data_IF_659956926708
#
_entry.id   IF_659956926708
#
_cell.length_a   1.000
_cell.length_b   1.000
_cell.length_c   1.000
_cell.angle_alpha   90.00
_cell.angle_beta   90.00
_cell.angle_gamma   90.00
#
_symmetry.space_group_name_H-M   'P 1'
#
loop_
_entity.id
_entity.type
_entity.pdbx_description
1 polymer ?
#
# COMPACT_ATOMS: atom_id res chain seq x y z
N UNK A 1 17.53 6.99 -9.14
CA UNK A 1 16.46 8.68 -8.93
C UNK A 1 15.76 8.45 -7.26
N UNK A 2 15.46 7.48 -6.85
CA UNK A 2 15.45 7.74 -5.24
C UNK A 2 16.08 8.23 -4.07
N UNK A 3 17.89 8.23 -4.27
CA UNK A 3 18.85 9.15 -3.52
C UNK A 3 18.09 10.32 -3.33
N UNK A 4 18.71 11.03 -4.67
CA UNK A 4 18.63 12.51 -4.80
C UNK A 4 16.78 12.87 -4.64
N UNK A 5 15.92 12.26 -5.00
CA UNK A 5 14.44 12.83 -4.07
C UNK A 5 14.91 12.67 -2.64
N UNK A 6 15.55 11.51 -1.81
CA UNK A 6 15.49 11.14 -0.56
C UNK A 6 16.14 12.66 0.10
N UNK A 7 17.50 13.28 -0.52
CA UNK A 7 18.37 14.59 -0.49
C UNK A 7 17.85 15.54 -0.46
N UNK A 8 16.32 15.49 -1.16
CA UNK A 8 15.85 17.04 -1.49
C UNK A 8 14.74 17.20 0.02
N UNK A 9 14.25 15.82 -0.01
CA UNK A 9 13.33 15.61 0.85
C UNK A 9 13.82 16.01 2.37
N UNK A 10 14.92 15.40 2.71
CA UNK A 10 15.97 16.20 3.72
C UNK A 10 16.31 17.28 4.39
N UNK A 11 16.32 18.09 2.47
CA UNK A 11 16.41 19.13 2.67
C UNK A 11 16.20 20.23 2.99
N UNK A 12 14.05 19.70 3.00
CA UNK A 12 13.30 20.28 3.24
C UNK A 12 12.44 20.35 4.53
N UNK A 13 13.38 19.70 5.06
CA UNK A 13 13.13 19.57 6.92
C UNK A 13 13.00 18.05 7.38
N UNK A 14 12.23 16.95 6.18
CA UNK A 14 11.95 15.57 7.00
C UNK A 14 12.39 14.79 7.74
N UNK A 15 11.79 14.65 8.99
CA UNK A 15 12.91 13.05 9.28
C UNK A 15 12.75 11.87 9.17
N UNK A 16 11.88 11.87 9.08
CA UNK A 16 11.36 9.80 8.47
C UNK A 16 10.74 10.50 6.55
N UNK A 17 10.89 9.49 5.94
CA UNK A 17 10.73 9.41 4.39
C UNK A 17 11.11 7.87 3.69
N UNK A 18 10.21 7.95 2.91
CA UNK A 18 10.51 6.48 2.14
C UNK A 18 10.78 6.69 0.70
N UNK A 19 11.99 6.68 -0.42
CA UNK A 19 11.63 7.27 -1.77
C UNK A 19 11.90 5.43 -2.40
N UNK A 20 10.81 5.16 -3.52
CA UNK A 20 10.66 3.84 -3.66
C UNK A 20 10.44 3.84 -5.02
N UNK A 21 11.21 3.03 -6.10
CA UNK A 21 11.08 2.86 -6.90
C UNK A 21 10.69 0.85 -7.19
N UNK A 22 10.20 0.42 -7.94
CA UNK A 22 10.21 -0.79 -8.57
C UNK A 22 11.10 -1.53 -9.78
N UNK A 23 11.91 -2.59 -9.64
CA UNK A 23 13.04 -2.65 -10.53
C UNK A 23 12.04 -3.14 -12.48
N UNK A 24 11.17 -3.58 -11.63
CA UNK A 24 10.23 -3.89 -13.08
C UNK A 24 9.25 -2.67 -13.46
N UNK A 25 9.81 -1.65 -13.14
CA UNK A 25 9.55 -0.07 -13.80
C UNK A 25 8.16 0.68 -12.89
N UNK A 26 8.02 -0.01 -12.03
CA UNK A 26 7.00 0.49 -10.71
C UNK A 26 7.43 1.80 -10.29
N UNK A 27 6.01 2.48 -9.98
CA UNK A 27 6.59 4.11 -9.09
C UNK A 27 6.30 3.60 -7.34
N UNK A 28 5.98 2.63 -6.84
CA UNK A 28 5.81 2.24 -5.79
C UNK A 28 6.63 0.61 -5.79
N UNK A 29 6.52 -0.04 -4.14
CA UNK A 29 6.81 -0.73 -3.72
C UNK A 29 6.32 -2.20 -4.53
N UNK A 30 7.09 -3.02 -5.46
CA UNK A 30 6.71 -4.00 -5.99
C UNK A 30 6.39 -5.21 -5.26
N UNK A 31 5.90 -6.60 -5.58
CA UNK A 31 5.63 -7.78 -5.39
C UNK A 31 5.86 -8.35 -6.10
N UNK A 32 5.99 -7.86 -8.02
CA UNK A 32 6.55 -8.39 -8.45
C UNK A 32 7.83 -8.81 -8.74
N UNK A 33 8.58 -7.55 -8.57
CA UNK A 33 10.09 -7.62 -8.55
C UNK A 33 11.15 -6.76 -7.56
N UNK A 34 12.12 -6.71 -7.47
CA UNK A 34 12.83 -6.35 -6.38
C UNK A 34 12.29 -4.65 -6.56
N UNK A 35 12.50 -4.00 -5.42
CA UNK A 35 12.28 -2.95 -4.93
C UNK A 35 13.77 -1.90 -4.82
N UNK A 36 14.04 -0.79 -5.00
CA UNK A 36 15.38 0.23 -4.12
C UNK A 36 14.45 1.34 -3.26
N UNK A 37 14.91 1.30 -2.82
CA UNK A 37 14.35 2.17 -1.30
C UNK A 37 15.56 3.03 -0.98
N UNK A 38 15.11 4.26 -0.93
CA UNK A 38 16.18 5.53 0.08
C UNK A 38 14.65 5.68 1.10
N UNK A 39 15.74 5.54 2.35
CA UNK A 39 15.06 5.19 3.55
C UNK A 39 15.59 6.59 4.24
N UNK A 40 14.92 7.76 4.25
CA UNK A 40 15.57 8.99 5.23
C UNK A 40 14.94 8.36 6.67
N UNK A 41 15.48 8.47 7.75
CA UNK A 41 15.34 8.14 8.93
C UNK A 41 16.22 8.48 10.17
N UNK A 42 15.76 9.67 11.22
CA UNK A 42 16.81 10.25 11.75
C UNK A 42 17.73 11.22 11.18
N UNK A 43 17.58 11.93 9.97
CA UNK A 43 18.35 12.43 8.96
C UNK A 43 19.81 11.69 8.49
N UNK A 44 19.32 10.70 8.66
CA UNK A 44 20.38 9.50 7.56
C UNK A 44 19.28 8.89 6.57
N UNK A 45 19.84 8.58 5.34
CA UNK A 45 19.45 8.28 4.10
C UNK A 45 20.59 6.68 3.83
N UNK A 46 19.68 5.57 4.24
CA UNK A 46 20.13 4.12 3.74
C UNK A 46 19.43 4.16 2.68
N UNK A 47 20.39 3.39 1.43
CA UNK A 47 19.92 3.11 0.40
C UNK A 47 20.11 1.45 0.15
N UNK A 48 18.78 0.86 0.00
CA UNK A 48 19.24 -1.01 -0.32
C UNK A 48 18.06 -1.39 -1.26
N UNK A 49 18.00 -2.50 -1.40
CA UNK A 49 16.81 -3.04 -2.17
C UNK A 49 16.07 -4.23 -1.38
N UNK A 50 15.15 -4.62 -1.48
CA UNK A 50 14.00 -5.99 -1.35
C UNK A 50 13.37 -6.51 -2.61
N UNK A 51 13.52 -7.41 -2.20
CA UNK A 51 12.62 -8.65 -2.66
C UNK A 51 11.27 -8.36 -1.79
N UNK A 52 9.99 -9.00 -2.87
CA UNK A 52 8.80 -9.54 -1.60
C UNK A 52 9.10 -10.10 -1.00
N UNK A 53 10.06 -10.90 -0.90
CA UNK A 53 10.45 -12.11 0.31
C UNK A 53 10.85 -11.49 1.55
N UNK A 54 11.73 -10.65 1.30
CA UNK A 54 12.47 -9.91 2.18
C UNK A 54 10.89 -8.94 2.73
N UNK A 55 9.72 -8.59 1.84
CA UNK A 55 8.67 -7.73 2.90
C UNK A 55 7.80 -8.92 3.40
N UNK A 56 7.73 -10.23 3.48
CA UNK A 56 6.80 -11.07 4.52
C UNK A 56 6.08 -11.53 3.14
N UNK A 57 5.72 -11.40 1.94
CA UNK A 57 5.15 -11.70 1.08
C UNK A 57 5.44 -12.33 -0.41
N UNK A 58 4.45 -13.25 -0.98
CA UNK A 58 5.14 -14.02 -1.77
C UNK A 58 5.56 -12.92 -3.29
N UNK A 59 6.51 -13.21 -4.00
CA UNK A 59 6.27 -12.87 -5.22
C UNK A 59 5.37 -13.29 -5.69
N UNK A 60 4.62 -12.30 -6.87
CA UNK A 60 3.57 -11.90 -7.95
C UNK A 60 3.55 -11.86 -9.45
N UNK A 61 2.47 -11.94 -10.27
CA UNK A 61 2.98 -12.24 -11.50
C UNK A 61 2.44 -10.50 -11.75
N UNK A 62 3.18 -10.37 -12.99
CA UNK A 62 2.03 -8.50 -13.94
C UNK A 62 0.91 -8.99 -13.89
N UNK A 63 0.36 -10.14 -14.14
CA UNK A 63 -0.75 -10.38 -14.64
C UNK A 63 -1.97 -10.58 -13.55
N UNK A 64 -1.03 -10.97 -12.53
CA UNK A 64 -2.29 -11.12 -11.61
C UNK A 64 -2.60 -9.85 -10.58
N UNK A 65 -2.02 -8.71 -10.64
CA UNK A 65 -1.84 -7.41 -9.99
C UNK A 65 -2.23 -5.93 -11.18
N UNK A 66 -2.47 -6.50 -12.10
CA UNK A 66 -3.07 -5.80 -13.21
C UNK A 66 -4.95 -5.81 -12.76
N UNK A 67 -5.06 -4.61 -13.23
CA UNK A 67 -6.59 -3.96 -12.97
C UNK A 67 -6.83 -3.71 -15.03
N UNK A 68 -7.85 -3.29 -15.32
CA UNK A 68 -7.94 -3.51 -16.93
C UNK A 68 -8.98 -2.18 -17.11
N UNK A 69 -9.17 -1.36 -16.09
CA UNK A 69 -10.22 -0.31 -16.24
C UNK A 69 -10.63 0.18 -14.66
N UNK A 70 -11.24 1.30 -14.96
CA UNK A 70 -11.81 2.34 -13.37
C UNK A 70 -12.84 1.56 -12.74
N UNK A 71 -13.72 0.46 -13.23
CA UNK A 71 -14.55 -0.26 -12.81
C UNK A 71 -14.12 -1.53 -12.25
N UNK A 72 -13.04 -2.16 -12.70
CA UNK A 72 -12.62 -2.95 -11.92
C UNK A 72 -11.51 -2.60 -10.88
N UNK A 73 -10.79 -1.65 -10.81
CA UNK A 73 -9.91 -1.01 -10.00
C UNK A 73 -10.46 -0.87 -8.86
N UNK A 74 -11.79 -0.02 -9.13
CA UNK A 74 -12.82 0.51 -7.94
C UNK A 74 -12.82 -1.13 -7.22
N UNK A 75 -13.52 -2.30 -8.21
CA UNK A 75 -14.34 -3.28 -7.25
C UNK A 75 -13.00 -4.13 -6.71
N UNK A 76 -11.87 -3.97 -7.44
CA UNK A 76 -10.71 -4.63 -6.53
C UNK A 76 -10.40 -3.74 -5.29
N UNK A 77 -10.36 -2.89 -5.11
CA UNK A 77 -10.29 -1.80 -3.96
C UNK A 77 -11.41 -2.49 -3.01
N UNK A 78 -12.55 -2.11 -3.47
CA UNK A 78 -13.78 -2.64 -2.26
C UNK A 78 -13.29 -3.74 -2.01
N UNK A 79 -13.13 -5.08 -2.39
CA UNK A 79 -12.89 -5.96 -1.86
C UNK A 79 -11.35 -6.59 -1.08
N UNK A 80 -10.34 -5.87 -1.65
CA UNK A 80 -9.42 -5.48 -0.87
C UNK A 80 -9.75 -4.73 0.63
N UNK A 81 -10.52 -3.95 0.59
CA UNK A 81 -10.37 -2.91 1.88
C UNK A 81 -11.80 -3.75 2.98
N UNK A 82 -12.68 -4.19 2.57
CA UNK A 82 -13.72 -4.83 2.53
C UNK A 82 -13.25 -6.02 3.43
N UNK A 83 -11.82 -7.01 2.88
CA UNK A 83 -11.18 -7.90 3.38
C UNK A 83 -11.90 -9.31 2.55
N UNK A 84 -12.61 -9.30 1.65
CA UNK A 84 -12.77 -10.30 0.38
C UNK A 84 -12.03 -11.12 0.07
N UNK A 85 -10.79 -10.70 -0.03
CA UNK A 85 -9.64 -11.26 -0.45
C UNK A 85 -8.76 -12.09 0.42
N UNK A 86 -8.51 -13.13 0.04
CA UNK A 86 -7.63 -14.30 0.78
C UNK A 86 -6.70 -13.45 1.09
N UNK A 87 -5.68 -13.51 2.61
CA UNK A 87 -4.41 -12.53 3.18
C UNK A 87 -3.06 -12.42 1.70
N UNK A 88 -3.14 -14.10 1.25
CA UNK A 88 -2.02 -14.34 0.13
C UNK A 88 -2.38 -13.88 -1.38
N UNK A 89 -3.31 -13.10 -1.16
CA UNK A 89 -3.83 -13.19 -2.78
C UNK A 89 -2.98 -11.63 -3.50
N UNK A 90 -2.41 -11.69 -4.67
CA UNK A 90 -1.36 -10.75 -5.07
C UNK A 90 -1.81 -8.93 -4.66
N UNK A 91 -3.24 -8.89 -5.29
CA UNK A 91 -3.41 -7.37 -5.23
C UNK A 91 -4.05 -7.14 -3.88
N UNK A 92 -4.58 -7.47 -2.89
CA UNK A 92 -4.12 -7.63 -1.38
C UNK A 92 -2.86 -7.49 -0.69
N UNK A 93 -1.85 -8.54 -1.20
CA UNK A 93 -0.43 -8.12 -0.82
C UNK A 93 0.58 -6.97 -1.16
N UNK A 94 0.24 -6.36 -2.46
CA UNK A 94 0.66 -5.25 -3.25
C UNK A 94 0.12 -4.20 -2.39
N UNK A 95 -1.10 -4.14 -1.94
CA UNK A 95 -2.17 -3.00 -1.03
C UNK A 95 -1.40 -3.08 0.09
N UNK A 96 -1.12 -4.14 0.85
CA UNK A 96 -0.45 -4.24 2.37
C UNK A 96 0.84 -4.00 2.40
N UNK A 97 1.75 -3.96 1.39
CA UNK A 97 3.28 -3.87 1.49
C UNK A 97 3.39 -2.23 1.13
N UNK A 98 2.62 -1.36 0.39
CA UNK A 98 2.72 -0.25 0.49
C UNK A 98 1.80 0.33 1.38
N UNK A 99 1.05 0.19 2.01
CA UNK A 99 0.34 0.19 2.77
C UNK A 99 1.53 0.10 4.34
N UNK A 100 1.79 -0.63 4.63
CA UNK A 100 2.95 -1.03 5.63
C UNK A 100 4.18 0.06 5.34
N UNK A 101 4.90 0.32 4.22
CA UNK A 101 5.61 1.65 4.16
C UNK A 101 5.32 2.88 4.89
N UNK A 102 3.74 3.37 4.08
CA UNK A 102 3.06 3.97 4.98
C UNK A 102 2.83 4.55 6.47
N UNK A 103 3.00 2.79 7.45
CA UNK A 103 3.01 3.22 8.62
C UNK A 103 3.98 3.37 9.43
N UNK A 104 4.83 2.44 8.70
CA UNK A 104 6.22 3.04 9.43
C UNK A 104 6.93 4.68 9.00
N UNK A 105 6.29 5.27 7.88
CA UNK A 105 7.12 6.50 7.70
C UNK A 105 6.00 7.48 8.62
N UNK A 106 4.81 6.71 9.03
CA UNK A 106 3.66 7.84 9.44
C UNK A 106 3.70 7.50 10.74
N UNK A 107 5.18 6.51 11.83
CA UNK A 107 5.65 6.13 12.68
C UNK A 107 4.27 5.62 13.93
N UNK A 108 4.06 4.57 12.78
CA UNK A 108 2.96 3.24 13.38
C UNK A 108 3.56 1.98 13.51
N UNK A 109 4.96 1.97 12.73
CA UNK A 109 5.95 0.74 12.88
C UNK A 109 7.17 1.13 12.89
N UNK A 110 7.90 0.39 13.41
CA UNK A 110 9.19 0.37 13.25
C UNK A 110 10.14 -0.71 11.78
N UNK A 111 9.69 -1.35 11.23
CA UNK A 111 9.98 -1.94 10.53
C UNK A 111 8.54 -2.67 9.65
N UNK A 112 9.28 -3.10 8.16
CA UNK A 112 8.32 -3.88 7.22
C UNK A 112 7.68 -5.14 8.01
N UNK A 113 7.69 -6.06 8.72
CA UNK A 113 7.27 -6.96 9.41
C UNK A 113 6.27 -6.84 10.34
N UNK A 114 5.98 -5.76 11.03
CA UNK A 114 5.12 -5.19 11.86
C UNK A 114 4.02 -4.29 11.44
N UNK A 115 5.03 -3.53 9.89
CA UNK A 115 3.83 -2.58 9.17
C UNK A 115 3.19 -3.46 8.48
N UNK A 116 3.51 -4.48 7.82
CA UNK A 116 2.49 -5.54 7.08
C UNK A 116 1.47 -6.58 8.11
N UNK A 117 1.74 -6.47 9.25
CA UNK A 117 1.08 -7.05 10.64
C UNK A 117 -0.48 -6.45 10.41
N UNK A 118 0.30 -5.12 11.05
CA UNK A 118 -0.77 -3.85 10.86
C UNK A 118 -1.82 -3.38 9.88
N UNK A 119 -1.01 -3.50 8.67
CA UNK A 119 -1.72 -3.38 7.31
C UNK A 119 -2.93 -4.40 7.24
N UNK A 120 -2.58 -5.76 7.04
CA UNK A 120 -3.54 -6.89 7.50
C UNK A 120 -4.17 -7.11 7.83
N UNK A 121 -4.34 -6.37 9.53
CA UNK A 121 -5.32 -6.04 10.54
C UNK A 121 -6.25 -5.23 10.25
N UNK A 122 -5.42 -4.31 9.61
CA UNK A 122 -6.63 -2.78 9.69
C UNK A 122 -7.22 -3.85 8.60
N UNK A 123 -7.25 -4.51 7.62
CA UNK A 123 -7.90 -4.97 6.54
C UNK A 123 -9.06 -6.55 6.92
N UNK A 124 -8.22 -7.10 8.04
CA UNK A 124 -9.34 -8.24 8.99
C UNK A 124 -10.67 -7.48 9.46
N UNK A 125 -10.04 -6.99 10.57
CA UNK A 125 -11.08 -5.50 11.50
C UNK A 125 -12.07 -5.34 10.78
N UNK A 126 -11.79 -5.03 9.57
CA UNK A 126 -12.52 -4.42 8.67
C UNK A 126 -12.60 -2.31 9.22
N UNK A 127 -11.37 -2.51 9.37
CA UNK A 127 -11.27 -1.07 9.97
C UNK A 127 -10.88 -0.25 8.73
N UNK A 128 -10.05 -1.03 7.90
CA UNK A 128 -9.87 -0.17 6.46
C UNK A 128 -11.18 0.43 5.93
N UNK A 129 -12.02 -0.60 5.43
CA UNK A 129 -13.47 -0.54 5.14
C UNK A 129 -14.29 1.01 5.35
N UNK A 130 -14.06 0.86 7.33
CA UNK A 130 -14.91 1.66 7.69
C UNK A 130 -14.78 2.76 7.47
N UNK A 131 -13.14 2.77 7.79
CA UNK A 131 -12.37 4.62 7.00
C UNK A 131 -13.26 4.82 5.77
N UNK A 132 -13.13 3.87 4.89
CA UNK A 132 -13.94 4.85 3.58
C UNK A 132 -14.89 4.90 3.67
N UNK A 133 -15.68 4.12 4.10
CA UNK A 133 -17.12 4.43 4.56
C UNK A 133 -17.53 5.89 5.27
N UNK A 134 -16.57 6.19 5.89
CA UNK A 134 -16.42 7.50 7.04
C UNK A 134 -16.22 8.46 5.80
N UNK A 135 -15.01 8.34 4.88
CA UNK A 135 -14.43 9.46 4.09
C UNK A 135 -15.76 9.87 2.69
N UNK A 136 -16.56 8.58 1.93
CA UNK A 136 -17.35 8.68 1.32
C UNK A 136 -18.36 9.96 2.53
N UNK A 137 -19.25 9.38 3.20
CA UNK A 137 -20.31 10.03 3.43
C UNK A 137 -19.21 11.68 4.63
N UNK A 138 -18.38 11.92 4.45
CA UNK A 138 -17.99 12.89 4.61
C UNK A 138 -17.60 14.29 3.26
N UNK A 139 -17.54 13.55 2.26
CA UNK A 139 -17.30 14.26 1.49
C UNK A 139 -18.85 14.62 0.73
N UNK A 140 -19.02 15.96 0.32
CA UNK A 140 -20.45 16.38 -0.42
C UNK A 140 -20.93 16.17 -1.74
N UNK A 141 -19.94 15.62 -2.53
CA UNK A 141 -20.12 14.92 -4.11
C UNK A 141 -19.56 13.66 -3.84
N UNK A 142 -19.88 12.95 -2.99
CA UNK A 142 -19.49 11.19 -3.15
C UNK A 142 -20.71 10.82 -3.58
N UNK A 143 -20.63 9.32 -4.45
CA UNK A 143 -21.80 8.52 -5.06
C UNK A 143 -22.16 7.31 -3.80
N UNK A 144 -22.86 7.42 -2.39
CA UNK A 144 -22.79 6.40 -1.60
C UNK A 144 -23.61 5.29 -2.48
N UNK A 145 -24.07 5.51 -3.56
CA UNK A 145 -24.73 4.15 -4.34
C UNK A 145 -23.96 2.65 -4.98
N UNK A 146 -23.10 3.25 -5.38
CA UNK A 146 -21.58 2.80 -5.47
C UNK A 146 -21.33 1.53 -4.72
N UNK A 147 -21.31 2.11 -3.36
CA UNK A 147 -20.46 1.53 -2.11
C UNK A 147 -21.21 0.48 -1.80
N UNK A 148 -23.03 0.66 -2.26
CA UNK A 148 -24.19 0.48 -1.81
C UNK A 148 -23.98 -1.18 -2.45
N UNK A 149 -24.01 -1.02 -3.69
CA UNK A 149 -24.00 -1.57 -4.88
C UNK A 149 -22.72 -3.03 -4.44
N UNK A 150 -21.46 -2.19 -4.05
CA UNK A 150 -20.77 -3.78 -3.63
C UNK A 150 -20.79 -4.14 -2.48
N UNK A 151 -21.75 -3.56 -1.42
CA UNK A 151 -21.76 -4.08 0.10
C UNK A 151 -22.76 -5.35 -0.30
N UNK A 152 -23.85 -4.97 -1.42
CA UNK A 152 -24.75 -5.81 -1.72
C UNK A 152 -24.32 -7.14 -2.38
N UNK A 153 -23.18 -7.07 -3.73
CA UNK A 153 -22.90 -7.60 -4.38
C UNK A 153 -21.69 -9.10 -3.17
N UNK A 154 -21.22 -8.34 -2.44
CA UNK A 154 -20.03 -9.04 -1.56
C UNK A 154 -19.98 -9.15 -0.11
N UNK A 155 -21.13 -8.90 0.31
CA UNK A 155 -21.21 -8.92 1.89
C UNK A 155 -22.52 -9.69 2.34
#
# INVERSE_FOLDING_TARGET
LVGKVAQVLKGLGLKEAMVVHGLDGLDEISTVGRTLIAWLRDGEIKTFEVAPEDLGVKQSSLESILCTGVEESAETTFQVLYGCLSPDHPKRSLVAVNAAAGLIVGGKADNFAYGLELAQESIESGSAYKKLKQLVKFYDGSKPERLEELEARYG
#
